data_IF_195655422460
#
_entry.id   IF_195655422460
#
_cell.length_a   1.000
_cell.length_b   1.000
_cell.length_c   1.000
_cell.angle_alpha   90.00
_cell.angle_beta   90.00
_cell.angle_gamma   90.00
#
_symmetry.space_group_name_H-M   'P 1'
#
loop_
_entity.id
_entity.type
_entity.pdbx_description
1 polymer ?
#
# COMPACT_ATOMS: atom_id res chain seq x y z
N UNK A 1 7.47 3.51 -12.93
CA UNK A 1 6.30 4.50 -11.70
C UNK A 1 6.56 5.99 -11.66
N UNK A 2 6.09 6.60 -11.76
CA UNK A 2 5.92 8.08 -11.20
C UNK A 2 5.24 8.09 -9.49
N UNK A 3 5.80 9.71 -9.63
CA UNK A 3 5.41 10.64 -8.44
C UNK A 3 5.54 9.56 -7.03
N UNK A 4 4.66 9.76 -5.52
CA UNK A 4 4.82 8.73 -4.19
C UNK A 4 5.04 7.20 -4.98
N UNK A 5 4.60 6.68 -5.93
CA UNK A 5 4.81 5.57 -5.60
C UNK A 5 6.00 5.02 -6.29
N UNK A 6 7.00 5.78 -6.52
CA UNK A 6 8.76 5.37 -6.90
C UNK A 6 9.10 5.23 -5.65
N UNK A 7 8.66 4.89 -4.49
CA UNK A 7 9.11 4.67 -3.15
C UNK A 7 8.34 3.08 -3.24
N UNK A 8 8.01 2.76 -3.86
CA UNK A 8 7.74 1.03 -3.64
C UNK A 8 8.89 0.28 -4.46
N UNK A 9 9.81 0.86 -4.82
CA UNK A 9 11.50 0.49 -5.54
C UNK A 9 12.48 0.88 -4.91
N UNK A 10 11.93 1.36 -3.43
CA UNK A 10 13.12 2.18 -2.53
C UNK A 10 13.28 1.11 -1.51
N UNK A 11 14.30 -0.45 -2.08
CA UNK A 11 14.59 -1.18 -1.07
C UNK A 11 16.17 -1.12 -0.95
N UNK A 12 16.43 0.11 -0.39
CA UNK A 12 17.67 0.73 0.16
C UNK A 12 18.09 -0.01 1.61
N UNK A 13 16.88 -0.77 1.92
CA UNK A 13 17.78 -0.93 3.41
C UNK A 13 17.04 -0.09 4.72
N UNK A 14 16.64 1.17 4.00
CA UNK A 14 16.82 2.26 4.97
C UNK A 14 15.76 2.27 6.07
N UNK A 15 14.24 1.99 5.59
CA UNK A 15 13.34 1.30 6.22
C UNK A 15 13.54 0.68 8.01
N UNK A 16 13.05 1.49 8.68
CA UNK A 16 13.14 0.19 9.76
C UNK A 16 12.14 -0.43 9.35
N UNK A 17 12.29 -2.09 9.98
CA UNK A 17 11.52 -3.13 9.50
C UNK A 17 11.07 -3.35 11.26
N UNK A 18 9.48 -3.41 11.57
CA UNK A 18 9.08 -3.74 12.69
C UNK A 18 7.77 -4.61 12.35
N UNK A 19 8.35 -5.90 13.39
CA UNK A 19 7.19 -6.99 13.39
C UNK A 19 5.93 -6.67 13.87
N UNK A 20 4.54 -7.20 13.67
CA UNK A 20 3.71 -6.67 14.56
C UNK A 20 2.93 -7.68 14.93
N UNK A 21 1.96 -8.01 15.99
CA UNK A 21 0.66 -8.72 15.98
C UNK A 21 -0.38 -8.80 15.48
N UNK A 22 -0.56 -7.29 15.24
CA UNK A 22 -1.39 -6.90 14.42
C UNK A 22 -1.69 -7.04 12.79
N UNK A 23 -2.92 -7.97 12.56
CA UNK A 23 -3.32 -8.08 11.37
C UNK A 23 -3.27 -6.97 10.51
N UNK A 24 -2.37 -7.12 9.59
CA UNK A 24 -2.18 -6.15 8.44
C UNK A 24 -2.96 -6.02 7.16
N UNK A 25 -3.85 -7.05 7.23
CA UNK A 25 -4.56 -7.71 5.82
C UNK A 25 -5.75 -6.34 5.80
N UNK A 26 -5.44 -6.14 4.47
CA UNK A 26 -6.35 -4.70 4.12
C UNK A 26 -7.80 -5.38 3.44
N UNK A 27 -8.62 -4.27 3.45
CA UNK A 27 -10.11 -4.48 3.19
C UNK A 27 -10.00 -3.14 1.72
N UNK A 28 -10.14 -3.14 0.50
CA UNK A 28 -10.33 -2.39 -0.40
C UNK A 28 -11.29 -2.59 -1.22
N UNK A 29 -12.65 -1.06 -1.26
CA UNK A 29 -13.19 -0.88 -2.19
C UNK A 29 -13.34 0.10 -2.81
N UNK A 30 -14.14 -0.10 -4.17
CA UNK A 30 -13.66 0.89 -5.35
C UNK A 30 -15.41 1.12 -5.52
N UNK A 31 -16.22 2.24 -5.01
CA UNK A 31 -17.50 2.10 -5.02
C UNK A 31 -18.31 0.76 -4.51
N UNK A 32 -18.55 0.17 -5.02
CA UNK A 32 -19.52 -1.30 -4.46
C UNK A 32 -18.71 -2.37 -4.61
N UNK A 33 -17.15 -2.24 -5.85
CA UNK A 33 -16.72 -3.21 -5.52
C UNK A 33 -15.43 -3.76 -4.81
N UNK A 34 -15.20 -4.90 -3.88
CA UNK A 34 -13.99 -5.41 -3.30
C UNK A 34 -13.03 -5.71 -4.35
N UNK A 35 -12.19 -5.08 -3.89
CA UNK A 35 -10.67 -5.64 -4.23
C UNK A 35 -9.43 -6.24 -3.64
N UNK A 36 -9.28 -7.29 -4.30
CA UNK A 36 -8.62 -8.07 -2.84
C UNK A 36 -7.25 -8.90 -3.13
N UNK A 37 -6.17 -8.47 -2.52
CA UNK A 37 -5.02 -8.75 -2.77
C UNK A 37 -4.90 -10.36 -3.08
N UNK A 38 -3.99 -10.53 -4.16
CA UNK A 38 -3.30 -11.61 -5.03
C UNK A 38 -4.34 -12.37 -5.72
N UNK A 39 -5.78 -11.36 -5.59
CA UNK A 39 -7.14 -12.35 -5.95
C UNK A 39 -7.43 -11.19 -7.51
N UNK A 40 -7.33 -10.31 -6.98
CA UNK A 40 -8.04 -9.34 -7.98
C UNK A 40 -6.82 -8.87 -8.90
N UNK A 41 -7.00 -9.04 -10.03
CA UNK A 41 -6.11 -8.83 -11.41
C UNK A 41 -5.98 -7.45 -11.53
N UNK A 42 -4.95 -6.52 -12.09
CA UNK A 42 -5.09 -4.92 -12.23
C UNK A 42 -6.12 -4.83 -13.38
N UNK A 43 -6.40 -5.82 -14.47
CA UNK A 43 -7.18 -5.32 -15.52
C UNK A 43 -8.77 -5.22 -15.13
N UNK A 44 -8.71 -5.99 -14.06
CA UNK A 44 -10.39 -5.85 -13.91
C UNK A 44 -10.62 -4.89 -12.55
N UNK A 45 -9.78 -4.22 -12.11
CA UNK A 45 -9.95 -2.67 -11.37
C UNK A 45 -10.98 -1.35 -11.87
N UNK A 46 -9.76 -1.67 -13.09
CA UNK A 46 -10.39 0.09 -13.68
C UNK A 46 -10.22 -0.27 -15.33
N UNK A 47 -11.07 0.57 -16.18
CA UNK A 47 -10.78 0.53 -17.70
C UNK A 47 -9.84 1.24 -17.67
N UNK A 48 -8.79 1.67 -16.78
CA UNK A 48 -7.17 2.52 -17.14
C UNK A 48 -6.45 1.44 -17.51
N UNK A 49 -5.84 1.41 -18.53
CA UNK A 49 -4.51 1.11 -19.16
C UNK A 49 -3.69 0.52 -18.13
N UNK A 50 -3.42 -0.72 -18.09
CA UNK A 50 -2.40 -1.53 -17.31
C UNK A 50 -0.62 -0.81 -17.71
N UNK A 51 0.08 0.14 -16.79
CA UNK A 51 1.14 0.35 -17.10
C UNK A 51 2.48 -0.62 -16.82
N UNK A 52 3.40 -0.72 -17.60
CA UNK A 52 4.55 -1.43 -16.95
C UNK A 52 5.54 -1.26 -17.40
N UNK A 53 6.94 -1.47 -16.24
CA UNK A 53 8.20 -1.82 -16.39
C UNK A 53 8.73 -3.13 -16.25
N UNK A 54 10.36 -3.40 -16.14
CA UNK A 54 10.79 -4.42 -15.90
C UNK A 54 10.11 -4.96 -14.54
N UNK A 55 10.08 -4.52 -13.38
CA UNK A 55 10.04 -4.47 -11.77
C UNK A 55 8.59 -4.83 -11.62
N UNK A 56 7.25 -3.69 -12.08
CA UNK A 56 5.70 -3.96 -11.77
C UNK A 56 5.10 -3.51 -13.08
N UNK A 57 3.90 -4.10 -12.65
CA UNK A 57 2.80 -3.42 -13.62
C UNK A 57 1.68 -2.39 -12.32
N UNK A 58 1.45 -1.76 -13.12
CA UNK A 58 0.00 -1.08 -11.92
C UNK A 58 -0.67 -0.41 -12.84
N UNK A 59 -1.86 0.46 -12.42
CA UNK A 59 -2.91 1.15 -12.78
C UNK A 59 -2.32 2.50 -11.08
N UNK A 60 -3.34 3.54 -11.95
CA UNK A 60 -2.92 4.59 -11.27
C UNK A 60 -4.74 5.54 -11.32
N UNK A 61 -5.09 5.55 -10.50
CA UNK A 61 -6.22 6.20 -9.90
C UNK A 61 -5.97 7.65 -8.89
N UNK A 62 -6.95 8.39 -9.56
CA UNK A 62 -6.97 9.55 -8.45
C UNK A 62 -8.44 9.80 -7.66
N UNK A 63 -8.73 10.59 -6.46
CA UNK A 63 -10.18 10.70 -6.14
C UNK A 63 -10.33 12.53 -6.30
N UNK A 64 -11.34 12.89 -6.10
CA UNK A 64 -11.92 14.54 -6.32
C UNK A 64 -10.78 15.35 -4.71
N UNK A 65 -10.38 14.46 -4.09
CA UNK A 65 -9.89 14.99 -2.53
C UNK A 65 -8.27 14.98 -2.46
N UNK A 66 -8.07 15.17 -4.19
CA UNK A 66 -6.48 15.09 -4.19
C UNK A 66 -5.52 13.87 -4.05
N UNK A 67 -6.46 12.54 -3.49
CA UNK A 67 -5.77 11.36 -3.15
C UNK A 67 -5.42 10.91 -4.17
N UNK A 68 -4.36 9.71 -4.37
CA UNK A 68 -4.12 9.17 -5.90
C UNK A 68 -3.57 7.71 -4.72
N UNK A 69 -3.97 6.71 -6.22
CA UNK A 69 -4.37 5.22 -5.54
C UNK A 69 -3.23 4.58 -6.93
N UNK A 70 -2.34 4.06 -6.35
CA UNK A 70 -1.22 3.32 -7.41
C UNK A 70 -1.30 1.83 -6.81
N UNK A 71 -2.32 0.80 -8.03
CA UNK A 71 -2.39 -0.45 -7.83
C UNK A 71 -1.46 -1.21 -8.17
N UNK A 72 -0.80 -2.15 -7.62
CA UNK A 72 0.79 -2.83 -8.09
C UNK A 72 0.24 -4.03 -8.33
N UNK A 73 1.24 -4.62 -9.36
CA UNK A 73 1.55 -6.10 -9.53
C UNK A 73 2.63 -6.21 -9.25
N UNK A 74 3.96 -6.64 -8.21
CA UNK A 74 4.28 -6.73 -8.38
C UNK A 74 4.84 -8.23 -9.72
N UNK A 75 5.98 -7.82 -10.55
CA UNK A 75 5.87 -8.88 -12.14
C UNK A 75 6.67 -10.02 -11.35
N UNK A 76 7.53 -10.49 -10.54
CA UNK A 76 8.22 -11.45 -10.10
C UNK A 76 6.97 -12.62 -9.00
N UNK A 77 6.41 -11.93 -8.49
CA UNK A 77 5.22 -12.46 -7.17
C UNK A 77 3.91 -12.19 -7.81
N UNK A 78 3.48 -11.46 -8.58
CA UNK A 78 2.34 -10.99 -8.63
C UNK A 78 1.62 -11.55 -9.99
N UNK A 79 2.27 -11.78 -10.71
CA UNK A 79 1.31 -12.27 -12.04
C UNK A 79 0.38 -11.49 -12.87
N UNK A 80 0.41 -10.41 -12.46
CA UNK A 80 -0.78 -9.47 -12.92
C UNK A 80 -1.41 -8.80 -11.57
N UNK A 81 -1.88 -9.87 -10.75
CA UNK A 81 -2.41 -9.83 -9.51
C UNK A 81 -2.05 -8.63 -8.63
N UNK A 82 -2.96 -8.04 -7.83
CA UNK A 82 -2.92 -7.13 -6.57
C UNK A 82 -2.18 -7.72 -5.75
N UNK A 83 -0.50 -7.24 -5.72
CA UNK A 83 0.36 -7.47 -4.18
C UNK A 83 0.59 -5.85 -3.41
N UNK A 84 0.72 -4.71 -3.84
CA UNK A 84 0.71 -4.04 -2.72
C UNK A 84 -0.33 -2.83 -3.81
N UNK A 85 -0.25 -1.40 -2.91
CA UNK A 85 -1.10 -0.07 -2.85
C UNK A 85 -0.19 1.04 -2.33
N UNK A 86 -0.22 1.80 -2.93
CA UNK A 86 0.14 2.96 -2.66
C UNK A 86 -0.75 4.19 -2.84
N UNK A 87 -0.33 5.07 -2.04
CA UNK A 87 -1.62 5.60 -1.54
C UNK A 87 -0.81 7.07 -1.29
N UNK A 88 -1.14 8.47 -1.59
CA UNK A 88 -0.62 9.68 -1.50
C UNK A 88 -1.66 10.91 -1.71
N UNK A 89 -1.50 11.67 -1.14
CA UNK A 89 -2.10 12.77 -0.72
C UNK A 89 -1.41 14.16 -1.24
N UNK A 90 -0.56 13.73 -2.75
CA UNK A 90 -0.41 14.73 -3.22
C UNK A 90 -0.10 15.42 -4.52
N UNK A 91 -1.20 15.60 -4.68
CA UNK A 91 -2.07 16.43 -5.39
C UNK A 91 -2.05 15.46 -6.68
N UNK A 92 -3.38 16.01 -7.95
CA UNK A 92 -3.48 15.21 -9.28
C UNK A 92 -2.49 14.94 -9.96
N UNK A 93 -1.95 13.46 -10.46
CA UNK A 93 -1.20 13.42 -11.15
C UNK A 93 -1.45 13.54 -12.31
N UNK A 94 -1.03 13.86 -13.84
CA UNK A 94 -1.94 13.80 -15.02
C UNK A 94 -1.92 11.99 -15.61
N UNK A 95 -1.04 11.10 -14.63
CA UNK A 95 -1.03 10.05 -15.00
C UNK A 95 -1.74 9.30 -14.20
N UNK A 96 -3.06 9.76 -13.90
CA UNK A 96 -3.82 9.25 -12.92
C UNK A 96 -4.78 8.95 -13.56
N UNK A 97 -6.09 8.27 -13.84
CA UNK A 97 -6.84 8.56 -14.26
C UNK A 97 -8.12 9.10 -12.81
N UNK A 98 -8.61 9.55 -13.18
CA UNK A 98 -9.89 10.08 -12.17
C UNK A 98 -10.77 8.54 -12.18
N UNK A 99 -10.70 8.38 -11.16
CA UNK A 99 -11.56 7.38 -10.64
C UNK A 99 -12.98 7.81 -10.47
N UNK A 100 -14.28 7.06 -10.71
CA UNK A 100 -15.34 6.80 -10.81
C UNK A 100 -16.18 6.56 -9.74
N UNK A 101 -15.76 5.82 -8.72
CA UNK A 101 -16.04 5.72 -7.43
C UNK A 101 -15.06 5.88 -6.39
N UNK A 102 -16.09 6.26 -4.91
CA UNK A 102 -14.92 6.23 -4.38
C UNK A 102 -13.89 5.20 -3.80
N UNK A 103 -12.64 5.62 -3.79
CA UNK A 103 -11.85 4.54 -3.49
C UNK A 103 -11.68 4.17 -1.60
N UNK A 104 -12.12 3.20 -1.23
CA UNK A 104 -11.80 2.96 0.68
C UNK A 104 -10.54 2.03 0.98
N UNK A 105 -9.83 2.12 1.79
CA UNK A 105 -8.80 1.44 2.16
C UNK A 105 -8.72 1.28 3.42
N UNK A 106 -8.62 0.05 4.42
CA UNK A 106 -8.50 0.58 5.75
C UNK A 106 -7.56 -1.27 6.02
N UNK A 107 -6.84 -0.82 6.76
CA UNK A 107 -6.06 -2.28 7.36
C UNK A 107 -6.27 -2.46 9.13
N UNK A 108 -7.25 -3.21 9.28
CA UNK A 108 -7.34 -3.21 11.37
C UNK A 108 -7.50 -2.10 11.48
N UNK A 109 -8.38 -1.30 11.19
CA UNK A 109 -8.77 0.23 11.88
C UNK A 109 -7.18 0.89 12.20
N UNK A 110 -6.11 0.52 11.74
CA UNK A 110 -4.83 1.64 11.91
C UNK A 110 -5.17 2.51 10.72
N UNK A 111 -4.70 4.21 11.48
CA UNK A 111 -4.66 5.48 10.71
C UNK A 111 -3.56 5.29 9.13
N UNK A 112 -4.49 5.39 8.40
CA UNK A 112 -3.46 5.47 7.38
C UNK A 112 -2.64 7.14 7.13
N UNK A 113 -3.37 7.50 5.97
CA UNK A 113 -3.04 8.97 5.84
C UNK A 113 -2.96 10.28 6.94
N UNK A 114 -2.44 10.70 6.99
CA UNK A 114 -2.58 11.97 8.25
C UNK A 114 -2.05 11.57 9.42
N UNK A 115 -1.67 10.76 9.91
CA UNK A 115 -1.44 10.13 11.40
C UNK A 115 -0.02 10.81 11.59
N UNK A 116 -0.09 10.84 12.80
CA UNK A 116 1.17 11.75 13.61
C UNK A 116 1.78 10.64 13.72
N UNK A 117 2.98 10.49 13.74
CA UNK A 117 3.97 9.88 14.37
C UNK A 117 3.23 9.37 15.71
N UNK A 118 2.68 10.12 16.58
CA UNK A 118 2.24 9.89 18.14
C UNK A 118 1.63 8.89 18.08
N UNK A 119 0.13 9.53 17.32
CA UNK A 119 -0.70 8.36 17.09
C UNK A 119 -0.26 6.68 16.37
N UNK A 120 0.98 6.72 15.49
CA UNK A 120 1.34 5.63 15.13
C UNK A 120 1.90 4.69 16.52
N UNK A 121 2.46 5.35 17.31
CA UNK A 121 3.14 5.25 18.74
C UNK A 121 2.16 4.49 19.34
N UNK A 122 0.98 4.85 19.28
CA UNK A 122 -0.40 4.95 20.70
C UNK A 122 -0.55 3.40 19.89
N UNK A 123 -1.12 3.40 18.27
CA UNK A 123 -1.46 2.43 17.74
C UNK A 123 -0.45 0.60 18.10
N UNK A 124 0.94 1.00 17.64
CA UNK A 124 2.02 -0.18 17.69
C UNK A 124 2.73 -0.21 19.06
N UNK A 125 2.64 0.90 19.82
CA UNK A 125 3.30 0.52 21.27
C UNK A 125 4.79 0.99 21.28
N UNK A 126 5.26 1.11 20.10
CA UNK A 126 6.54 0.99 19.09
C UNK A 126 7.45 2.80 19.55
N UNK A 127 7.81 2.68 20.61
CA UNK A 127 8.31 4.40 20.50
C UNK A 127 9.85 4.78 19.57
N UNK A 128 10.23 3.36 19.11
CA UNK A 128 11.11 3.78 18.01
C UNK A 128 10.31 4.67 16.57
N UNK A 129 9.46 4.28 16.46
CA UNK A 129 8.35 4.83 15.29
C UNK A 129 8.92 6.69 15.24
N UNK A 130 8.99 7.28 16.72
CA UNK A 130 8.78 8.58 16.61
C UNK A 130 9.99 9.60 16.15
N UNK A 131 11.21 8.20 15.78
CA UNK A 131 12.39 9.78 14.86
C UNK A 131 12.14 9.17 13.47
N UNK A 132 11.46 8.48 13.15
CA UNK A 132 11.80 7.41 11.43
C UNK A 132 10.88 8.52 10.84
N UNK A 133 11.47 8.57 9.18
CA UNK A 133 11.07 9.30 8.27
C UNK A 133 10.18 8.62 7.10
N UNK A 134 10.60 6.96 7.81
CA UNK A 134 9.47 6.19 7.02
C UNK A 134 9.85 4.73 7.97
N UNK A 135 8.75 3.86 7.84
CA UNK A 135 8.87 2.76 8.80
C UNK A 135 8.15 1.65 8.03
N UNK A 136 8.30 0.37 8.16
CA UNK A 136 7.77 -0.60 7.45
C UNK A 136 6.91 -1.43 8.79
N UNK A 137 6.10 -1.98 9.17
CA UNK A 137 5.46 -2.92 9.87
C UNK A 137 4.86 -4.34 8.77
N UNK A 138 5.65 -5.42 9.52
CA UNK A 138 4.89 -6.35 8.46
C UNK A 138 4.37 -7.42 10.12
N UNK A 139 3.45 -8.61 9.18
CA UNK A 139 2.52 -9.48 9.89
C UNK A 139 2.76 -10.18 9.09
N UNK A 140 3.32 -11.75 9.62
CA UNK A 140 3.22 -12.80 8.97
C UNK A 140 2.23 -13.80 9.45
N UNK A 141 1.23 -14.85 8.23
CA UNK A 141 0.38 -15.47 8.92
C UNK A 141 0.95 -16.85 8.12
N UNK A 142 0.87 -18.33 8.82
CA UNK A 142 1.43 -18.86 8.39
C UNK A 142 -0.52 -20.02 7.46
N UNK A 143 -0.11 -19.66 6.07
CA UNK A 143 -1.27 -20.49 5.13
C UNK A 143 -0.63 -21.80 4.59
N UNK A 144 -1.74 -22.34 3.81
CA UNK A 144 -1.79 -23.88 3.72
C UNK A 144 -0.71 -24.56 2.86
N UNK A 145 -0.12 -25.70 3.37
CA UNK A 145 1.15 -25.81 2.11
C UNK A 145 2.21 -25.75 2.60
N UNK A 146 2.63 -24.94 4.00
CA UNK A 146 3.75 -24.71 4.68
C UNK A 146 4.26 -23.19 3.81
N UNK A 147 3.21 -22.38 3.11
CA UNK A 147 3.33 -21.19 2.95
C UNK A 147 3.07 -20.44 3.86
N UNK A 148 3.49 -18.66 3.93
CA UNK A 148 3.71 -17.72 4.52
C UNK A 148 2.78 -16.65 3.84
N UNK A 149 2.26 -15.89 4.49
CA UNK A 149 1.80 -14.87 3.78
C UNK A 149 2.15 -13.63 4.45
N UNK A 150 2.84 -12.54 4.12
CA UNK A 150 3.52 -11.75 4.70
C UNK A 150 2.37 -10.02 4.02
N UNK A 151 1.93 -9.87 5.46
CA UNK A 151 1.22 -8.45 4.85
C UNK A 151 1.87 -7.27 5.51
N UNK A 152 2.17 -6.14 4.85
CA UNK A 152 2.75 -5.09 5.23
C UNK A 152 2.44 -3.81 4.82
N UNK A 153 2.74 -2.96 5.93
CA UNK A 153 1.99 -1.29 5.80
C UNK A 153 3.23 -0.55 6.27
N UNK A 154 3.90 0.75 4.98
CA UNK A 154 4.79 1.45 4.96
C UNK A 154 4.33 2.59 5.25
N UNK A 155 4.53 3.62 5.80
CA UNK A 155 4.51 4.54 6.33
C UNK A 155 5.68 5.49 5.68
N UNK A 156 5.52 6.71 5.08
CA UNK A 156 6.27 7.71 4.75
C UNK A 156 5.75 9.53 5.26
N UNK A 157 6.77 10.03 6.07
CA UNK A 157 6.46 11.58 7.13
C UNK A 157 7.27 12.12 6.27
N UNK A 158 5.93 13.07 5.84
CA UNK A 158 6.35 14.56 6.00
C UNK A 158 6.07 15.50 7.15
N UNK A 159 7.35 15.41 7.51
CA UNK A 159 7.17 16.57 9.01
C UNK A 159 6.86 15.45 10.09
N UNK A 160 5.91 15.89 10.93
CA UNK A 160 5.05 15.15 11.61
C UNK A 160 3.58 13.77 11.71
N UNK A 161 3.41 14.44 9.72
CA UNK A 161 2.16 14.02 9.42
C UNK A 161 2.68 12.60 8.19
N UNK A 162 1.75 11.55 8.33
CA UNK A 162 1.97 10.18 7.48
C UNK A 162 1.79 11.05 5.74
N UNK A 163 2.42 11.15 5.09
CA UNK A 163 1.65 11.59 3.58
C UNK A 163 1.24 10.46 2.54
N UNK A 164 2.67 9.37 2.56
CA UNK A 164 2.67 8.35 1.56
C UNK A 164 2.25 7.11 2.49
N UNK A 165 1.29 5.76 2.07
CA UNK A 165 1.78 4.54 2.64
C UNK A 165 1.57 3.73 1.79
N UNK A 166 2.35 2.60 1.75
CA UNK A 166 2.31 1.54 1.24
C UNK A 166 1.94 0.19 1.35
N UNK A 167 0.67 -0.35 1.18
CA UNK A 167 0.18 -1.43 1.84
C UNK A 167 0.82 -3.05 1.00
N UNK A 168 1.31 -3.82 1.46
CA UNK A 168 1.67 -5.39 0.73
C UNK A 168 0.83 -6.24 1.24
N UNK A 169 0.56 -6.90 0.12
CA UNK A 169 0.80 -8.49 0.96
C UNK A 169 1.32 -9.49 -0.93
N UNK A 170 2.14 -10.46 0.17
CA UNK A 170 2.83 -11.38 -0.85
C UNK A 170 2.53 -12.90 -0.22
N UNK A 171 2.32 -13.72 -0.73
CA UNK A 171 2.43 -15.40 -0.12
C UNK A 171 3.39 -15.88 -0.95
N UNK A 172 4.31 -16.41 0.19
CA UNK A 172 5.91 -16.82 -0.61
C UNK A 172 5.65 -18.46 0.35
N UNK A 173 7.04 -19.17 0.39
CA UNK A 173 7.41 -20.48 0.93
C UNK A 173 8.72 -20.14 1.14
#
# INVERSE_FOLDING_TARGET
MNGFATQYYDEDGSLAEISTTMPLTPIITIGKKTVQMEVTHLADISSTPVNKDSSARWICLHDDDGTNYWFISDNEMGAGLLTALAISKDGSHKECAKTTGHVSVSVANIPLLNASHGNLVKWFGKSEIAKQKAVLFYHETPVKNGFIQSNTVSYYFDGEKVRGVIIGQITSN
#
